data_IF_730749233883
#
_entry.id   IF_730749233883
#
_cell.length_a   1.000
_cell.length_b   1.000
_cell.length_c   1.000
_cell.angle_alpha   90.00
_cell.angle_beta   90.00
_cell.angle_gamma   90.00
#
_symmetry.space_group_name_H-M   'P 1'
#
loop_
_entity.id
_entity.type
_entity.pdbx_description
1 polymer ?
#
# COMPACT_ATOMS: atom_id res chain seq x y z
N UNK A 1 2.17 -18.56 1.93
CA UNK A 1 0.98 -17.56 2.72
C UNK A 1 0.62 -16.70 2.65
N UNK A 2 1.35 -16.04 1.27
CA UNK A 2 1.50 -14.55 0.71
C UNK A 2 0.27 -14.17 0.16
N UNK A 3 -0.31 -15.32 -0.69
CA UNK A 3 -1.42 -15.69 -1.62
C UNK A 3 -2.65 -14.86 -1.33
N UNK A 4 -3.07 -15.47 -0.63
CA UNK A 4 -4.51 -15.22 -0.15
C UNK A 4 -4.66 -14.19 0.83
N UNK A 5 -3.88 -13.61 1.40
CA UNK A 5 -4.01 -11.50 1.98
C UNK A 5 -4.47 -11.00 0.16
N UNK A 6 -3.76 -10.72 -0.16
CA UNK A 6 -3.48 -10.13 -1.86
C UNK A 6 -4.93 -10.72 -2.56
N UNK A 7 -5.57 -11.75 -2.62
CA UNK A 7 -6.70 -12.39 -2.99
C UNK A 7 -8.25 -11.86 -1.97
N UNK A 8 -8.34 -11.91 -1.00
CA UNK A 8 -9.27 -11.19 0.02
C UNK A 8 -9.07 -10.29 0.43
N UNK A 9 -8.16 -9.41 0.78
CA UNK A 9 -8.05 -7.63 1.14
C UNK A 9 -7.22 -7.24 -0.14
N UNK A 10 -6.77 -7.45 -1.27
CA UNK A 10 -5.89 -6.56 -1.81
C UNK A 10 -6.63 -6.08 -2.58
N UNK A 11 -6.92 -4.36 -2.72
CA UNK A 11 -7.60 -3.72 -3.31
C UNK A 11 -6.49 -3.22 -4.87
N UNK A 12 -7.44 -3.03 -6.09
CA UNK A 12 -6.72 -2.64 -7.40
C UNK A 12 -6.43 -0.81 -6.91
N UNK A 13 -5.06 -0.25 -6.50
CA UNK A 13 -4.43 0.95 -6.38
C UNK A 13 -4.28 1.34 -7.57
N UNK A 14 -3.72 2.58 -8.65
CA UNK A 14 -3.13 3.14 -9.41
C UNK A 14 -2.32 3.93 -8.92
N UNK A 15 -1.01 3.77 -9.13
CA UNK A 15 0.33 4.49 -8.95
C UNK A 15 1.14 4.70 -10.04
N UNK A 16 0.82 6.15 -9.89
CA UNK A 16 1.58 6.88 -11.59
C UNK A 16 0.85 6.18 -12.41
N UNK A 17 -0.50 5.59 -12.73
CA UNK A 17 -1.07 5.34 -14.07
C UNK A 17 -1.28 4.03 -13.78
N UNK A 18 -0.44 3.59 -13.39
CA UNK A 18 -0.22 1.70 -13.65
C UNK A 18 -0.78 1.17 -12.09
N UNK A 19 -2.33 0.15 -12.49
CA UNK A 19 -2.80 -0.68 -11.58
C UNK A 19 -1.86 -2.15 -10.63
N UNK A 20 -1.64 -1.54 -9.45
CA UNK A 20 -1.09 -2.29 -8.79
C UNK A 20 -2.33 -2.62 -7.68
N UNK A 21 -1.70 -4.23 -7.35
CA UNK A 21 -2.36 -4.83 -5.67
C UNK A 21 -1.52 -4.18 -4.45
N UNK A 22 -2.86 -3.48 -3.82
CA UNK A 22 -2.45 -2.68 -2.85
C UNK A 22 -3.15 -3.65 -1.66
N UNK A 23 -2.83 -3.72 -0.44
CA UNK A 23 -3.77 -3.95 1.00
C UNK A 23 -3.16 -2.85 2.10
N UNK A 24 -4.44 -2.77 2.69
CA UNK A 24 -4.43 -1.52 3.19
C UNK A 24 -3.62 -1.99 4.59
N UNK A 25 -1.94 -1.51 5.68
CA UNK A 25 -1.52 -2.03 6.55
C UNK A 25 -2.61 -2.62 8.04
N UNK A 26 -4.14 -1.96 7.90
CA UNK A 26 -4.85 -2.14 8.92
C UNK A 26 -4.78 -3.10 8.62
N UNK A 27 -5.32 -4.05 7.93
CA UNK A 27 -5.75 -5.36 7.28
C UNK A 27 -4.64 -6.36 8.08
N UNK A 28 -3.78 -6.18 8.22
CA UNK A 28 -2.63 -7.37 8.69
C UNK A 28 -2.66 -6.79 10.18
N UNK A 29 -2.52 -8.11 11.12
CA UNK A 29 -2.58 -8.39 12.06
C UNK A 29 -1.07 -8.43 12.64
N UNK A 30 -0.49 -8.90 11.85
CA UNK A 30 0.90 -8.55 12.17
C UNK A 30 1.30 -7.63 12.26
N UNK A 31 1.27 -6.28 12.14
CA UNK A 31 1.22 -4.79 11.58
C UNK A 31 1.03 -4.56 13.07
N UNK A 32 1.60 -4.55 14.58
CA UNK A 32 1.01 -3.97 15.36
C UNK A 32 0.45 -2.43 15.45
N UNK A 33 -0.48 -2.39 15.82
CA UNK A 33 -1.69 -1.02 16.20
C UNK A 33 -0.37 0.10 15.91
N UNK A 34 -0.45 0.54 14.26
CA UNK A 34 0.03 1.49 13.82
C UNK A 34 -0.81 2.69 14.04
N UNK A 35 -0.79 2.96 15.46
CA UNK A 35 -1.40 4.63 15.87
C UNK A 35 -1.08 6.20 14.78
N UNK A 36 -1.31 6.25 13.83
CA UNK A 36 -1.32 7.01 12.97
C UNK A 36 -2.71 6.95 11.76
N UNK A 37 -3.27 7.86 11.89
CA UNK A 37 -4.16 8.60 11.35
C UNK A 37 -4.31 8.68 10.00
N UNK A 38 -3.35 7.99 9.33
CA UNK A 38 -3.11 8.24 7.43
C UNK A 38 -2.91 6.86 6.79
N UNK A 39 -3.82 6.73 6.22
CA UNK A 39 -3.98 5.82 5.16
C UNK A 39 -2.54 5.31 4.76
N UNK A 40 -2.44 3.68 4.90
CA UNK A 40 -1.31 3.15 4.67
C UNK A 40 -1.51 1.62 3.63
N UNK A 41 -0.51 1.65 2.93
CA UNK A 41 -0.87 0.67 1.94
C UNK A 41 0.45 -0.08 1.56
N UNK A 42 0.39 -1.48 1.37
CA UNK A 42 1.01 -2.51 1.36
C UNK A 42 1.23 -2.65 -0.28
N UNK A 43 2.30 -2.35 -1.23
CA UNK A 43 1.95 -2.84 -2.35
C UNK A 43 2.53 -4.17 -2.66
N UNK A 44 2.40 -5.12 -3.23
CA UNK A 44 2.48 -6.39 -3.59
C UNK A 44 3.09 -6.84 -4.87
N UNK A 45 3.20 -5.61 -5.41
CA UNK A 45 3.76 -5.62 -6.89
C UNK A 45 5.34 -6.00 -6.72
N UNK A 46 6.46 -6.86 -7.24
CA UNK A 46 7.70 -7.12 -6.76
C UNK A 46 8.35 -6.00 -7.64
N UNK A 47 8.04 -5.42 -8.88
CA UNK A 47 8.81 -4.53 -10.02
C UNK A 47 8.61 -3.22 -9.09
N UNK A 48 7.79 -2.74 -8.20
CA UNK A 48 7.38 -1.45 -7.75
C UNK A 48 8.10 -1.18 -6.38
N UNK A 49 9.18 0.01 -6.75
CA UNK A 49 9.79 1.23 -5.91
C UNK A 49 8.88 2.05 -5.22
N UNK A 50 8.40 2.21 -4.04
CA UNK A 50 7.81 2.70 -3.38
C UNK A 50 8.75 4.62 -3.52
N UNK A 51 8.33 5.99 -3.94
CA UNK A 51 8.68 6.96 -3.77
C UNK A 51 7.82 8.16 -3.14
N UNK A 52 8.34 9.29 -2.40
CA UNK A 52 7.63 10.06 -1.73
C UNK A 52 7.31 11.03 -3.05
N UNK A 53 5.95 11.15 -2.98
CA UNK A 53 5.35 12.26 -4.06
C UNK A 53 4.61 11.29 -5.06
N UNK A 54 4.92 10.01 -5.51
CA UNK A 54 4.04 9.55 -5.96
C UNK A 54 2.48 9.29 -5.79
N UNK A 55 1.69 9.80 -6.77
CA UNK A 55 0.41 9.41 -7.09
C UNK A 55 -0.40 8.49 -6.72
N UNK A 56 -1.47 8.36 -6.09
CA UNK A 56 -2.01 7.49 -5.62
C UNK A 56 -3.55 7.22 -5.70
N UNK A 57 -4.10 6.61 -6.66
CA UNK A 57 -5.64 6.59 -6.97
C UNK A 57 -6.05 5.29 -6.12
N UNK A 58 -6.87 5.59 -5.00
CA UNK A 58 -7.29 4.34 -4.23
C UNK A 58 -9.08 4.47 -3.70
N UNK A 59 -9.37 3.45 -4.11
CA UNK A 59 -11.00 3.63 -3.63
C UNK A 59 -11.64 4.71 -4.71
N UNK A 60 -11.42 5.51 -5.86
CA UNK A 60 -11.75 6.61 -6.59
C UNK A 60 -10.91 7.77 -5.57
N UNK A 61 -10.54 7.82 -4.66
CA UNK A 61 -9.92 9.12 -4.08
C UNK A 61 -8.14 9.12 -4.56
N UNK A 62 -7.54 10.30 -5.15
CA UNK A 62 -6.27 10.58 -5.10
C UNK A 62 -5.67 10.62 -3.93
N UNK A 63 -4.57 10.29 -3.83
CA UNK A 63 -3.63 10.67 -2.39
C UNK A 63 -2.32 10.88 -3.00
N UNK A 64 -1.07 11.14 -1.91
CA UNK A 64 0.38 11.17 -2.54
C UNK A 64 0.86 10.29 -1.54
N UNK A 65 1.81 9.65 -1.81
CA UNK A 65 2.87 9.16 -1.31
C UNK A 65 3.32 10.08 -0.33
N UNK A 66 3.36 10.25 0.88
CA UNK A 66 4.22 10.84 1.98
C UNK A 66 5.57 10.50 2.60
N UNK A 67 4.92 8.84 3.22
CA UNK A 67 6.14 8.47 3.34
C UNK A 67 6.46 7.02 2.57
N UNK A 68 7.36 6.00 2.88
CA UNK A 68 7.16 4.77 2.19
C UNK A 68 8.58 3.87 3.32
N UNK A 69 8.34 2.47 3.03
CA UNK A 69 9.21 2.11 4.19
C UNK A 69 8.96 0.55 3.33
N UNK A 70 10.26 -0.35 3.80
CA UNK A 70 10.13 -1.94 3.28
C UNK A 70 9.88 -2.60 4.45
N UNK A 71 8.78 -3.02 4.55
CA UNK A 71 7.88 -4.03 5.32
C UNK A 71 8.19 -5.67 4.81
N UNK A 72 8.95 -6.41 5.19
CA UNK A 72 9.29 -8.13 4.98
C UNK A 72 9.43 -8.20 3.39
N UNK A 73 10.27 -7.21 3.02
CA UNK A 73 10.54 -6.82 1.62
C UNK A 73 9.78 -6.35 0.57
N UNK A 74 8.29 -5.88 1.22
CA UNK A 74 7.36 -5.36 0.43
C UNK A 74 7.02 -3.58 0.49
N UNK A 75 7.50 -2.88 -0.63
CA UNK A 75 6.92 -1.55 -0.20
C UNK A 75 5.75 -1.14 0.44
N UNK A 76 5.77 -0.37 1.40
CA UNK A 76 4.65 0.37 2.23
C UNK A 76 4.70 1.74 2.12
N UNK A 77 3.89 2.16 1.75
CA UNK A 77 3.42 3.56 1.47
C UNK A 77 2.26 4.07 2.41
N UNK A 78 2.58 5.86 3.22
CA UNK A 78 1.70 6.27 3.92
C UNK A 78 1.43 7.25 2.55
N UNK A 79 0.01 7.48 2.31
CA UNK A 79 -1.32 8.20 1.52
C UNK A 79 -1.91 9.11 2.65
N UNK A 80 -1.73 10.79 2.09
CA UNK A 80 -2.28 11.53 2.72
C UNK A 80 -3.40 12.47 1.37
#
# INVERSE_FOLDING_TARGET
>A
MDTVTASRLGRDATINGRVMTAVESHFLPEMGALSGDGLSLVVFDAGYSARTGDTVIYNGNEYSVTRHVKFNGKPQIWLE
#
